data_IF_481900344609
#
_entry.id   IF_481900344609
#
_cell.length_a   1.000
_cell.length_b   1.000
_cell.length_c   1.000
_cell.angle_alpha   90.00
_cell.angle_beta   90.00
_cell.angle_gamma   90.00
#
_symmetry.space_group_name_H-M   'P 1'
#
loop_
_entity.id
_entity.type
_entity.pdbx_description
1 polymer ?
#
# COMPACT_ATOMS: atom_id res chain seq x y z
N UNK A 1 3.39 17.59 11.38
CA UNK A 1 3.21 16.09 11.09
C UNK A 1 3.04 16.57 9.53
N UNK A 2 3.89 15.81 8.91
CA UNK A 2 3.44 15.01 7.11
C UNK A 2 2.15 13.94 7.49
N UNK A 3 1.10 14.09 6.66
CA UNK A 3 0.07 12.98 7.21
C UNK A 3 0.30 11.71 5.90
N UNK A 4 0.96 10.87 6.59
CA UNK A 4 0.96 9.67 5.31
C UNK A 4 0.02 8.38 5.67
N UNK A 5 -0.06 8.11 4.67
CA UNK A 5 -0.94 6.61 4.25
C UNK A 5 0.17 6.01 3.66
N UNK A 6 -0.11 4.48 4.86
CA UNK A 6 0.71 3.00 3.85
C UNK A 6 -0.48 2.18 3.51
N UNK A 7 -0.07 1.69 2.72
CA UNK A 7 -0.86 0.75 1.73
C UNK A 7 -1.18 -0.59 2.16
N UNK A 8 -1.45 -1.06 3.65
CA UNK A 8 -1.31 -2.41 3.85
C UNK A 8 -2.14 -3.38 3.30
N UNK A 9 -2.99 -3.31 1.96
CA UNK A 9 -4.03 -3.98 1.51
C UNK A 9 -3.99 -5.64 1.88
N UNK A 10 -1.99 -6.05 1.08
CA UNK A 10 -1.27 -7.17 0.86
C UNK A 10 -1.77 -7.87 2.26
N UNK A 11 -1.85 -7.52 3.16
CA UNK A 11 -2.36 -8.55 5.14
C UNK A 11 -3.09 -8.93 4.52
N UNK A 12 -4.18 -8.85 3.30
CA UNK A 12 -5.46 -9.68 3.30
C UNK A 12 -4.89 -11.31 2.97
N UNK A 13 -3.91 -11.60 2.29
CA UNK A 13 -3.25 -13.05 2.43
C UNK A 13 -1.81 -13.04 3.18
N UNK A 14 -1.75 -13.30 4.21
CA UNK A 14 -1.26 -13.48 5.60
C UNK A 14 0.25 -14.72 4.90
N UNK A 15 -0.36 -15.26 4.32
CA UNK A 15 0.47 -16.78 3.83
C UNK A 15 1.77 -16.11 2.63
N UNK A 16 1.55 -15.26 2.08
CA UNK A 16 2.14 -14.57 1.50
C UNK A 16 3.51 -13.71 1.83
N UNK A 17 4.06 -13.89 0.74
CA UNK A 17 5.68 -13.59 1.12
C UNK A 17 5.21 -11.82 1.31
N UNK A 18 4.63 -11.13 0.66
CA UNK A 18 3.93 -9.95 0.42
C UNK A 18 3.11 -9.46 1.63
N UNK A 19 2.34 -10.28 2.11
CA UNK A 19 1.44 -10.10 3.27
C UNK A 19 2.31 -10.22 4.36
N UNK A 20 3.45 -10.78 5.00
CA UNK A 20 4.30 -11.14 5.84
C UNK A 20 5.16 -10.07 5.93
N UNK A 21 6.15 -9.38 4.59
CA UNK A 21 6.71 -8.23 4.45
C UNK A 21 5.60 -6.91 5.08
N UNK A 22 4.65 -6.70 4.64
CA UNK A 22 3.87 -5.89 4.87
C UNK A 22 3.02 -5.99 6.27
N UNK A 23 2.72 -6.66 7.00
CA UNK A 23 2.69 -7.01 8.50
C UNK A 23 4.11 -6.52 9.40
N UNK A 24 5.36 -6.82 8.79
CA UNK A 24 5.82 -6.85 9.24
C UNK A 24 7.11 -5.55 9.66
N UNK A 25 6.25 -4.23 7.97
CA UNK A 25 6.84 -3.31 8.21
C UNK A 25 5.86 -2.31 8.89
N UNK A 26 4.53 -2.48 8.62
CA UNK A 26 3.86 -2.02 9.90
C UNK A 26 4.03 -1.93 11.62
N UNK A 27 4.61 -2.75 11.75
CA UNK A 27 4.69 -3.30 12.91
C UNK A 27 5.84 -2.71 13.48
N UNK A 28 7.15 -2.65 12.65
CA UNK A 28 8.86 -1.75 12.90
C UNK A 28 8.01 -0.49 12.71
N UNK A 29 7.52 -0.01 11.85
CA UNK A 29 7.41 1.54 11.70
C UNK A 29 6.26 2.38 12.83
N UNK A 30 5.79 1.22 13.41
CA UNK A 30 4.86 1.91 14.56
C UNK A 30 5.39 1.76 16.05
N UNK A 31 6.58 0.80 15.88
CA UNK A 31 7.61 0.66 17.17
C UNK A 31 8.34 1.83 17.27
N UNK A 32 9.28 2.26 16.20
CA UNK A 32 9.59 3.49 15.76
C UNK A 32 9.00 5.00 16.53
N UNK A 33 8.04 5.32 16.24
CA UNK A 33 6.93 5.58 15.94
C UNK A 33 8.06 7.36 15.72
N UNK A 34 8.00 7.78 14.49
CA UNK A 34 7.92 8.69 13.73
C UNK A 34 7.63 9.86 14.37
N UNK A 35 8.38 10.93 14.75
CA UNK A 35 7.87 12.29 15.46
C UNK A 35 7.38 13.32 14.47
N UNK A 36 7.61 12.91 13.35
CA UNK A 36 7.46 13.63 12.23
C UNK A 36 6.24 14.17 11.23
N UNK A 37 6.45 12.55 11.59
CA UNK A 37 4.87 11.87 10.24
C UNK A 37 3.52 11.33 11.22
N UNK A 38 2.58 11.22 10.97
CA UNK A 38 1.20 10.90 11.15
C UNK A 38 0.86 9.79 9.90
N UNK A 39 1.35 8.77 10.58
CA UNK A 39 1.10 7.12 10.25
C UNK A 39 -0.49 6.94 9.85
N UNK A 40 -1.24 6.73 8.74
CA UNK A 40 -2.46 6.17 8.29
C UNK A 40 -1.91 5.04 7.89
N UNK A 41 -3.21 3.90 8.20
CA UNK A 41 -3.01 2.41 7.38
C UNK A 41 -3.95 1.92 6.59
N UNK A 42 -4.22 1.69 5.43
CA UNK A 42 -5.21 1.65 4.87
C UNK A 42 -4.62 -0.21 4.86
N UNK A 43 -5.83 -0.70 5.83
CA UNK A 43 -6.54 -1.99 5.89
C UNK A 43 -7.45 -2.91 5.49
N UNK A 44 -7.37 -3.60 4.68
CA UNK A 44 -8.36 -5.11 4.33
C UNK A 44 -9.07 -5.33 5.09
N UNK A 45 -10.72 -5.39 5.51
CA UNK A 45 -11.92 -6.23 6.69
C UNK A 45 -10.90 -7.09 7.74
N UNK A 46 -10.19 -8.45 7.29
CA UNK A 46 -9.65 -9.24 7.13
C UNK A 46 -8.04 -8.91 8.34
N UNK A 47 -7.67 -9.65 8.81
CA UNK A 47 -6.26 -9.42 9.30
C UNK A 47 -5.69 -8.58 9.63
N UNK A 48 -6.33 -7.86 10.65
CA UNK A 48 -5.96 -5.91 10.65
C UNK A 48 -5.29 -6.26 12.64
N UNK A 49 -6.12 -6.85 13.22
CA UNK A 49 -5.79 -7.87 14.56
C UNK A 49 -3.73 -7.93 14.61
N UNK A 50 -3.48 -8.22 13.24
CA UNK A 50 -2.32 -8.76 13.28
C UNK A 50 -1.08 -7.66 13.15
N UNK A 51 -1.59 -6.50 13.21
CA UNK A 51 -0.39 -5.22 13.68
C UNK A 51 -0.65 -5.05 14.81
N UNK A 52 0.25 -4.67 15.48
CA UNK A 52 0.35 -4.87 16.78
C UNK A 52 0.21 -3.45 17.02
N UNK A 53 0.05 -2.73 18.38
CA UNK A 53 -0.51 -1.31 18.87
C UNK A 53 -1.45 -0.54 18.09
N UNK A 54 -1.58 0.72 18.38
CA UNK A 54 -2.33 1.47 18.50
C UNK A 54 -2.07 1.74 16.86
N UNK A 55 -3.48 2.21 16.16
CA UNK A 55 -2.96 2.79 14.52
C UNK A 55 -4.32 3.40 14.04
N UNK A 56 -3.87 3.90 13.17
CA UNK A 56 -5.09 4.89 12.38
C UNK A 56 -5.58 3.87 11.40
N UNK A 57 -6.33 3.16 11.68
CA UNK A 57 -7.10 2.45 10.17
C UNK A 57 -8.03 3.38 9.38
N UNK A 58 -7.48 3.24 8.11
CA UNK A 58 -8.47 3.64 7.19
C UNK A 58 -8.96 2.25 6.04
N UNK A 59 -10.75 2.21 6.46
CA UNK A 59 -11.03 1.05 5.56
C UNK A 59 -10.80 0.97 4.09
N UNK A 60 -10.33 -0.06 3.39
CA UNK A 60 -10.53 -0.22 2.36
C UNK A 60 -11.90 -0.93 1.72
N UNK A 61 -12.73 0.55 0.99
CA UNK A 61 -13.62 0.10 0.06
C UNK A 61 -13.80 -0.06 -1.27
N UNK A 62 -14.77 -0.61 -1.65
CA UNK A 62 -14.80 -1.07 -2.94
C UNK A 62 -15.29 0.58 -4.07
N UNK A 63 -15.78 1.74 -3.07
CA UNK A 63 -16.21 2.76 -3.80
C UNK A 63 -14.64 3.47 -4.07
N UNK A 64 -13.80 3.21 -2.93
CA UNK A 64 -12.95 4.13 -2.36
C UNK A 64 -11.64 3.69 -3.73
N UNK A 65 -11.78 2.36 -4.14
CA UNK A 65 -10.83 1.72 -4.74
C UNK A 65 -11.48 2.04 -6.44
N UNK A 66 -12.41 1.73 -6.81
CA UNK A 66 -12.70 2.41 -8.34
C UNK A 66 -12.92 3.72 -8.47
N UNK A 67 -12.74 4.81 -7.58
CA UNK A 67 -13.15 6.09 -7.22
C UNK A 67 -12.31 6.89 -6.41
N UNK A 68 -10.95 6.77 -7.32
CA UNK A 68 -9.82 7.54 -5.79
C UNK A 68 -9.86 8.42 -5.35
N UNK A 69 -10.52 9.60 -5.87
CA UNK A 69 -11.06 10.98 -5.70
C UNK A 69 -11.79 11.03 -4.49
N UNK A 70 -12.26 9.61 -4.00
CA UNK A 70 -13.35 9.88 -2.52
C UNK A 70 -12.06 9.21 -1.17
N UNK A 71 -10.97 9.06 -2.02
CA UNK A 71 -9.58 8.85 -0.74
C UNK A 71 -9.62 10.45 -0.32
N UNK A 72 -9.28 9.88 1.41
CA UNK A 72 -8.84 11.36 2.41
C UNK A 72 -7.64 11.82 1.58
N UNK A 73 -7.54 13.19 1.50
CA UNK A 73 -6.16 13.67 0.95
C UNK A 73 -4.48 13.55 2.17
N UNK A 74 -3.85 12.61 1.87
CA UNK A 74 -2.31 12.77 2.12
C UNK A 74 -1.56 13.72 1.70
N UNK A 75 0.08 14.01 2.02
CA UNK A 75 1.05 13.86 1.64
C UNK A 75 1.25 13.05 0.57
N UNK A 76 1.41 12.37 1.34
CA UNK A 76 2.08 10.42 1.17
C UNK A 76 1.05 9.75 1.00
N UNK A 77 1.30 9.11 -0.34
CA UNK A 77 0.77 7.60 -0.02
C UNK A 77 2.02 6.49 -0.74
N UNK A 78 2.07 5.61 0.61
CA UNK A 78 3.25 4.84 -0.04
C UNK A 78 2.61 3.29 -0.12
N UNK A 79 2.23 2.37 -1.25
CA UNK A 79 1.78 1.43 -1.54
C UNK A 79 3.18 0.09 -1.61
N UNK A 80 3.25 -0.54 -0.10
CA UNK A 80 3.98 -1.72 -0.20
C UNK A 80 3.80 -2.84 -1.26
N UNK A 81 3.44 -2.62 -2.28
CA UNK A 81 3.39 -3.41 -3.66
C UNK A 81 3.57 -2.57 -5.05
N UNK A 82 4.16 -3.20 -6.32
CA UNK A 82 4.18 -2.20 -7.10
C UNK A 82 2.83 -2.18 -8.47
N UNK A 83 1.80 -3.21 -7.92
CA UNK A 83 0.09 -2.93 -8.51
C UNK A 83 -0.70 -2.91 -7.88
N UNK A 84 -0.98 -1.86 -7.08
CA UNK A 84 -1.58 -1.89 -5.99
C UNK A 84 -2.86 -1.91 -5.95
N UNK A 85 -4.02 -2.44 -5.62
CA UNK A 85 -5.23 -2.23 -5.69
C UNK A 85 -5.81 -1.02 -5.28
N UNK A 86 -5.64 -0.18 -4.69
CA UNK A 86 -5.98 1.12 -4.15
C UNK A 86 -4.88 2.25 -4.60
N UNK A 87 -6.15 3.35 -4.99
CA UNK A 87 -4.58 4.92 -5.63
C UNK A 87 -4.98 5.90 -4.96
N UNK A 88 -4.07 6.70 -4.75
CA UNK A 88 -4.54 7.76 -4.09
C UNK A 88 -5.33 8.88 -4.87
N UNK A 89 -5.98 9.87 -4.26
CA UNK A 89 -6.38 10.94 -5.25
C UNK A 89 -5.27 11.71 -5.89
N UNK A 90 -6.02 12.79 -6.71
CA UNK A 90 -5.22 13.46 -7.58
C UNK A 90 -3.97 14.25 -7.33
N UNK A 91 -4.54 14.43 -5.94
CA UNK A 91 -3.42 15.87 -5.22
C UNK A 91 -2.31 14.82 -4.06
N UNK A 92 -2.01 13.61 -3.99
CA UNK A 92 -1.44 12.69 -3.14
C UNK A 92 -0.20 12.16 -3.66
N UNK A 93 0.93 12.71 -3.41
CA UNK A 93 1.91 11.84 -3.94
C UNK A 93 2.30 9.89 -3.75
N UNK A 94 2.40 9.47 -4.79
CA UNK A 94 2.46 7.95 -4.84
C UNK A 94 3.76 7.34 -4.75
N UNK A 95 4.38 6.54 -3.59
CA UNK A 95 5.50 6.08 -3.70
C UNK A 95 4.88 4.64 -3.49
N UNK A 96 5.84 3.78 -4.81
CA UNK A 96 5.56 2.41 -4.88
C UNK A 96 6.92 1.28 -4.11
N UNK A 97 6.70 0.26 -3.51
CA UNK A 97 7.37 -0.31 -3.51
C UNK A 97 7.64 -1.45 -4.44
N UNK A 98 8.41 -1.55 -4.86
CA UNK A 98 9.28 -2.71 -6.19
C UNK A 98 9.83 -3.81 -5.68
N UNK A 99 8.90 -5.28 -5.21
CA UNK A 99 9.82 -6.62 -5.03
C UNK A 99 10.35 -7.21 -5.98
N UNK A 100 10.28 -6.99 -7.28
CA UNK A 100 10.93 -7.60 -8.20
C UNK A 100 10.10 -7.01 -9.75
N UNK A 101 10.95 -7.72 -10.80
CA UNK A 101 10.06 -7.33 -11.94
C UNK A 101 10.10 -8.53 -13.17
N UNK A 102 10.06 -9.72 -12.49
CA UNK A 102 9.71 -11.13 -13.24
C UNK A 102 8.84 -11.10 -14.02
N UNK A 103 8.19 -10.13 -13.93
CA UNK A 103 7.29 -9.77 -15.14
C UNK A 103 7.66 -9.88 -16.74
N UNK A 104 8.94 -8.73 -16.69
CA UNK A 104 9.55 -8.48 -17.68
C UNK A 104 9.98 -9.49 -18.69
N UNK A 105 10.30 -10.95 -17.78
CA UNK A 105 10.93 -12.27 -18.23
C UNK A 105 9.87 -13.19 -18.37
N UNK A 106 8.71 -12.97 -17.83
CA UNK A 106 7.52 -14.45 -17.51
C UNK A 106 6.54 -13.96 -18.70
N UNK A 107 6.42 -12.95 -19.06
CA UNK A 107 5.07 -12.51 -19.24
C UNK A 107 5.81 -12.54 -20.75
N UNK A 108 4.70 -12.99 -22.14
CA UNK A 108 4.93 -12.47 -23.54
C UNK A 108 5.29 -10.49 -23.79
N UNK A 109 5.73 -10.24 -24.57
CA UNK A 109 6.32 -8.69 -24.92
C UNK A 109 5.41 -7.95 -24.27
N UNK A 110 4.03 -8.03 -25.05
CA UNK A 110 2.74 -7.24 -24.90
C UNK A 110 2.54 -6.70 -24.04
N UNK A 111 2.54 -7.75 -22.68
CA UNK A 111 2.26 -7.72 -21.15
C UNK A 111 3.42 -7.40 -20.47
N UNK A 112 4.33 -8.25 -20.76
CA UNK A 112 5.44 -7.04 -20.09
C UNK A 112 5.31 -5.41 -20.13
N UNK A 113 5.71 -5.09 -21.67
CA UNK A 113 5.30 -3.43 -22.03
C UNK A 113 4.56 -2.92 -20.95
N UNK A 114 2.91 -3.72 -21.11
CA UNK A 114 2.36 -2.92 -20.43
C UNK A 114 2.09 -2.97 -19.00
N UNK A 115 2.55 -3.50 -17.94
CA UNK A 115 3.28 -3.67 -16.73
C UNK A 115 4.17 -2.32 -16.13
N UNK A 116 5.45 -2.90 -17.58
CA UNK A 116 6.52 -1.42 -17.00
C UNK A 116 5.35 0.00 -17.50
N UNK A 117 4.80 0.01 -18.40
CA UNK A 117 4.50 1.52 -18.83
C UNK A 117 3.53 1.91 -17.18
N UNK A 118 3.09 0.80 -16.44
CA UNK A 118 2.58 1.36 -15.27
C UNK A 118 2.88 1.63 -14.10
N UNK A 119 4.10 1.70 -14.41
CA UNK A 119 5.73 1.66 -13.09
C UNK A 119 6.48 2.79 -13.56
N UNK A 120 6.36 3.04 -14.91
CA UNK A 120 6.68 4.53 -15.23
C UNK A 120 6.01 5.65 -14.72
#
# INVERSE_FOLDING_TARGET
MKEVLIDLYKIRDLYSGLGQFSRNYANELLDRKPSDINIHFLCPKINREMISGDFHCVDANFQKRYLPFLNRKYDIWHSLHQFPSFLPGPRTKLVLTVHDLNFLIEKGTRKANKYLNRLQ
#
